data_IF_804982621206
#
_entry.id   IF_804982621206
#
_cell.length_a   1.000
_cell.length_b   1.000
_cell.length_c   1.000
_cell.angle_alpha   90.00
_cell.angle_beta   90.00
_cell.angle_gamma   90.00
#
_symmetry.space_group_name_H-M   'P 1'
#
loop_
_entity.id
_entity.type
_entity.pdbx_description
1 polymer ?
#
# COMPACT_ATOMS: atom_id res chain seq x y z
N UNK A 1 -0.85 14.38 31.26
CA UNK A 1 0.12 13.44 30.39
C UNK A 1 -0.33 13.20 28.92
N UNK A 2 0.48 13.44 27.93
CA UNK A 2 0.16 13.22 26.54
C UNK A 2 -0.18 11.66 26.39
N UNK A 3 -1.46 11.69 25.58
CA UNK A 3 -1.85 10.55 25.33
C UNK A 3 -0.81 10.00 24.03
N UNK A 4 -0.27 8.85 24.43
CA UNK A 4 0.45 8.06 23.62
C UNK A 4 -0.68 7.89 22.13
N UNK A 5 0.36 8.41 20.85
CA UNK A 5 -0.73 8.18 19.60
C UNK A 5 -1.07 6.56 19.29
N UNK A 6 -2.21 6.31 19.04
CA UNK A 6 -2.73 5.82 18.68
C UNK A 6 -2.98 5.23 17.45
N UNK A 7 -2.86 4.09 16.35
CA UNK A 7 -3.27 3.46 15.04
C UNK A 7 -3.17 2.21 15.01
N UNK A 8 -4.15 1.59 14.06
CA UNK A 8 -4.24 0.43 13.30
C UNK A 8 -3.57 0.57 11.98
N UNK A 9 -3.14 1.94 11.72
CA UNK A 9 -2.02 1.40 10.43
C UNK A 9 -1.44 2.98 10.42
N UNK A 10 0.04 1.76 10.08
CA UNK A 10 1.65 2.31 10.71
C UNK A 10 2.21 2.37 9.32
N UNK A 11 3.11 3.34 8.73
CA UNK A 11 4.19 3.25 8.04
C UNK A 11 5.84 3.63 8.40
N UNK A 12 6.64 2.80 8.21
CA UNK A 12 8.23 2.69 8.33
C UNK A 12 8.72 2.72 7.33
N UNK A 13 10.18 2.40 7.15
CA UNK A 13 11.22 2.22 6.10
C UNK A 13 12.20 1.49 6.94
N UNK A 14 12.56 0.53 5.39
CA UNK A 14 13.73 0.06 5.27
C UNK A 14 14.93 0.61 4.77
N UNK A 15 16.20 0.47 4.77
CA UNK A 15 17.64 0.68 4.45
C UNK A 15 18.21 -0.90 3.59
N UNK A 16 18.53 -0.93 2.21
CA UNK A 16 19.18 -2.33 1.67
C UNK A 16 20.11 -2.59 2.22
N UNK A 17 20.64 -1.58 2.78
CA UNK A 17 22.28 -2.00 3.84
C UNK A 17 22.08 -2.05 5.05
N UNK A 18 20.69 -2.21 6.17
CA UNK A 18 21.02 -2.91 6.94
C UNK A 18 20.00 -4.01 7.30
N UNK A 19 18.65 -3.92 6.57
CA UNK A 19 17.47 -4.84 6.40
C UNK A 19 18.69 -6.30 6.46
N UNK A 20 17.68 -6.74 6.85
CA UNK A 20 17.86 -8.32 6.79
C UNK A 20 17.68 -8.93 5.36
N UNK A 21 18.46 -9.76 4.78
CA UNK A 21 18.06 -10.27 3.55
C UNK A 21 16.75 -10.61 3.46
N UNK A 22 16.54 -11.96 4.47
CA UNK A 22 15.05 -12.48 4.99
C UNK A 22 14.16 -11.81 5.25
N UNK A 23 13.96 -10.37 4.99
CA UNK A 23 12.88 -9.41 6.03
C UNK A 23 11.30 -9.42 5.27
N UNK A 24 11.00 -10.15 3.97
CA UNK A 24 9.80 -10.58 3.44
C UNK A 24 9.09 -11.81 4.67
N UNK A 25 9.98 -12.94 4.44
CA UNK A 25 10.09 -13.57 5.47
C UNK A 25 9.68 -13.56 6.97
N UNK A 26 10.50 -12.39 7.28
CA UNK A 26 10.41 -11.93 8.77
C UNK A 26 8.79 -11.20 8.55
N UNK A 27 8.32 -10.42 7.49
CA UNK A 27 6.78 -9.82 7.56
C UNK A 27 6.21 -10.21 7.24
N UNK A 28 5.90 -11.74 6.70
CA UNK A 28 5.47 -12.71 7.00
C UNK A 28 4.88 -13.49 8.14
N UNK A 29 5.96 -13.85 8.95
CA UNK A 29 6.49 -13.89 10.37
C UNK A 29 5.50 -13.62 11.62
N UNK A 30 4.82 -12.65 11.13
CA UNK A 30 4.35 -11.25 11.84
C UNK A 30 2.79 -11.65 11.87
N UNK A 31 2.30 -12.14 10.80
CA UNK A 31 1.07 -12.45 10.38
C UNK A 31 -0.02 -11.27 10.51
N UNK A 32 0.82 -9.14 9.71
CA UNK A 32 0.29 -8.25 9.89
C UNK A 32 0.12 -8.73 8.77
N UNK A 33 -1.01 -7.79 7.97
CA UNK A 33 -1.20 -7.50 6.31
C UNK A 33 -0.15 -6.30 5.74
N UNK A 34 0.71 -6.65 5.16
CA UNK A 34 1.66 -5.40 4.86
C UNK A 34 1.62 -5.01 3.24
N UNK A 35 2.26 -3.55 3.15
CA UNK A 35 2.61 -3.37 1.90
C UNK A 35 4.20 -2.95 1.82
N UNK A 36 4.89 -2.86 1.00
CA UNK A 36 6.02 -2.27 0.53
C UNK A 36 6.28 -1.95 -0.69
N UNK A 37 6.84 -0.31 -0.64
CA UNK A 37 7.07 0.20 -2.03
C UNK A 37 8.16 -0.80 -2.82
N UNK A 38 8.24 -0.29 -3.82
CA UNK A 38 9.72 -0.67 -4.39
C UNK A 38 10.90 -0.07 -4.21
N UNK A 39 12.24 -0.57 -4.25
CA UNK A 39 13.13 0.14 -3.89
C UNK A 39 13.32 1.15 -4.09
N UNK A 40 13.35 2.17 -3.44
CA UNK A 40 13.97 3.82 -3.69
C UNK A 40 15.39 3.86 -3.96
N UNK A 41 15.59 3.91 -5.29
CA UNK A 41 16.94 3.67 -5.22
C UNK A 41 17.47 5.18 -6.23
N UNK A 42 16.62 5.74 -6.67
CA UNK A 42 16.77 7.02 -7.74
C UNK A 42 16.18 7.95 -6.64
N UNK A 43 15.92 8.49 -5.59
CA UNK A 43 15.59 9.35 -4.58
C UNK A 43 16.50 10.47 -4.81
N UNK A 44 16.93 11.85 -4.84
CA UNK A 44 17.53 13.02 -4.77
C UNK A 44 17.16 13.78 -3.67
N UNK A 45 18.43 14.06 -2.67
CA UNK A 45 18.52 15.05 -1.40
C UNK A 45 17.61 16.18 -2.52
N UNK A 46 17.24 17.23 -1.95
CA UNK A 46 16.50 18.46 -2.15
C UNK A 46 17.33 19.59 -1.78
N UNK A 47 18.28 19.40 -0.62
CA UNK A 47 18.87 20.37 -0.53
C UNK A 47 20.50 19.79 -0.41
N UNK A 48 20.69 18.93 -0.42
CA UNK A 48 22.51 18.41 -1.01
C UNK A 48 22.63 18.24 -2.18
N UNK A 49 21.45 17.47 -3.45
CA UNK A 49 21.29 17.26 -4.86
C UNK A 49 22.10 15.49 -4.74
N UNK A 50 22.22 15.05 -3.87
CA UNK A 50 22.80 13.34 -3.31
C UNK A 50 21.91 12.13 -3.34
N UNK A 51 21.95 11.18 -4.32
CA UNK A 51 21.36 10.25 -3.78
C UNK A 51 21.08 9.73 -2.24
N UNK A 52 19.73 9.67 -1.98
CA UNK A 52 19.34 9.16 -1.08
C UNK A 52 19.91 7.57 -1.10
N UNK A 53 20.17 7.65 0.39
CA UNK A 53 20.35 5.68 0.67
C UNK A 53 18.96 4.84 -0.17
N UNK A 54 19.36 3.65 -0.54
CA UNK A 54 18.14 2.62 -0.95
C UNK A 54 17.24 2.67 0.12
N UNK A 55 16.29 2.87 -0.19
CA UNK A 55 15.19 2.50 1.06
C UNK A 55 14.15 1.50 0.36
N UNK A 56 12.80 1.07 1.33
CA UNK A 56 12.04 1.00 0.75
C UNK A 56 10.65 1.43 1.99
N UNK A 57 9.70 2.26 1.39
CA UNK A 57 8.35 2.59 2.47
C UNK A 57 7.59 1.44 2.76
N UNK A 58 7.47 1.08 3.96
CA UNK A 58 6.28 -0.08 4.12
C UNK A 58 5.55 0.47 5.02
N UNK A 59 4.27 -0.60 5.12
CA UNK A 59 3.25 0.05 5.67
C UNK A 59 2.53 -1.17 6.19
N UNK A 60 1.74 -1.22 8.05
CA UNK A 60 1.45 -2.34 8.63
C UNK A 60 0.13 -1.99 8.60
N UNK A 61 -0.75 -3.01 8.66
CA UNK A 61 -2.53 -3.25 8.86
C UNK A 61 -2.69 -3.92 10.09
N UNK A 62 -3.18 -3.32 11.28
CA UNK A 62 -3.27 -3.93 12.35
C UNK A 62 -4.51 -4.26 12.28
N UNK A 63 -5.26 -4.95 12.82
CA UNK A 63 -6.95 -4.77 13.51
C UNK A 63 -6.75 -4.38 14.52
N UNK A 64 -6.02 -4.35 15.44
CA UNK A 64 -6.62 -3.54 16.74
C UNK A 64 -5.20 -2.80 17.30
N UNK A 65 -5.89 -1.27 17.53
CA UNK A 65 -4.69 0.01 18.02
C UNK A 65 -3.95 -0.29 18.58
N UNK A 66 -2.21 -0.17 17.69
CA UNK A 66 -0.86 0.00 18.20
C UNK A 66 -0.64 1.11 19.01
N UNK A 67 0.10 1.44 19.83
CA UNK A 67 1.17 2.66 20.03
C UNK A 67 2.42 2.93 18.99
N UNK A 68 3.08 3.68 19.33
CA UNK A 68 4.12 4.29 18.52
C UNK A 68 5.27 3.69 18.80
N UNK A 69 5.04 3.23 20.43
CA UNK A 69 6.46 2.42 20.97
C UNK A 69 6.17 0.29 20.39
N UNK A 70 4.98 0.64 20.65
CA UNK A 70 4.97 -0.88 19.86
C UNK A 70 5.44 -1.02 18.24
N UNK A 71 4.85 -0.84 17.58
CA UNK A 71 5.60 -0.72 16.63
C UNK A 71 6.64 -0.34 15.82
N UNK A 72 7.14 0.75 16.27
CA UNK A 72 8.61 0.99 16.63
C UNK A 72 9.61 -0.01 16.86
N UNK A 73 9.13 -0.21 18.27
CA UNK A 73 9.83 -2.01 18.35
C UNK A 73 9.61 -2.90 17.84
N UNK A 74 8.66 -3.56 17.56
CA UNK A 74 8.48 -4.31 16.78
C UNK A 74 9.33 -4.50 15.20
N UNK A 75 9.28 -2.91 14.56
CA UNK A 75 10.13 -2.96 12.93
C UNK A 75 11.68 -3.12 13.16
N UNK A 76 12.22 -2.06 14.07
CA UNK A 76 13.65 -2.22 15.03
C UNK A 76 14.38 -3.52 15.28
N UNK A 77 13.16 -4.13 15.93
CA UNK A 77 13.77 -5.94 16.21
C UNK A 77 13.98 -6.84 15.36
N UNK A 78 12.49 -6.80 14.40
CA UNK A 78 12.15 -7.68 13.24
C UNK A 78 13.42 -7.21 11.91
N UNK A 79 13.53 -5.98 11.49
CA UNK A 79 13.66 -5.65 10.19
C UNK A 79 14.87 -4.81 10.56
N UNK A 80 15.78 -4.58 11.70
CA UNK A 80 16.04 -3.26 11.54
C UNK A 80 16.41 -1.95 11.20
N UNK A 81 14.66 -1.90 11.35
CA UNK A 81 14.15 -0.35 10.49
C UNK A 81 14.15 0.55 11.52
N UNK A 82 15.02 1.76 11.16
CA UNK A 82 14.85 3.18 11.96
C UNK A 82 13.88 2.90 12.82
N UNK A 83 13.89 2.96 14.38
CA UNK A 83 12.58 3.10 15.38
C UNK A 83 11.60 4.52 14.91
N UNK A 84 11.78 5.32 13.48
CA UNK A 84 10.88 6.34 13.27
C UNK A 84 9.78 5.30 12.83
N UNK A 85 8.34 6.09 13.12
CA UNK A 85 7.07 5.27 12.52
C UNK A 85 6.23 6.15 12.54
N UNK A 86 5.09 6.43 11.50
CA UNK A 86 4.17 7.01 11.51
C UNK A 86 3.20 6.77 11.07
N UNK A 87 2.17 7.64 11.78
CA UNK A 87 0.56 7.05 11.65
C UNK A 87 -0.12 7.26 10.03
N UNK A 88 -0.14 6.17 9.85
CA UNK A 88 -1.11 6.34 8.06
C UNK A 88 -2.39 6.87 8.34
N UNK A 89 -2.35 8.31 7.60
CA UNK A 89 -3.71 9.10 8.22
C UNK A 89 -4.89 8.68 6.79
N UNK A 90 -4.58 8.18 5.29
CA UNK A 90 -4.86 8.25 4.09
C UNK A 90 -4.15 6.81 3.79
N UNK A 91 -4.55 5.92 3.70
CA UNK A 91 -3.79 4.42 2.68
C UNK A 91 -3.73 4.85 1.49
N UNK A 92 -4.86 5.47 0.92
CA UNK A 92 -4.39 5.99 -0.63
C UNK A 92 -3.36 6.45 -0.81
N UNK A 93 -3.16 7.52 -0.34
CA UNK A 93 -2.17 8.91 -0.17
C UNK A 93 -1.10 8.31 0.32
N UNK A 94 -1.00 7.30 0.83
CA UNK A 94 0.23 6.69 1.78
C UNK A 94 1.09 6.00 0.24
N UNK A 95 0.01 5.41 -0.44
CA UNK A 95 -0.43 4.06 -1.72
C UNK A 95 0.75 5.06 -2.65
N UNK A 96 -0.21 6.25 -3.18
CA UNK A 96 0.48 7.17 -4.26
C UNK A 96 1.86 7.59 -3.62
N UNK A 97 2.15 7.81 -2.35
CA UNK A 97 3.68 8.54 -1.86
C UNK A 97 4.60 7.47 -2.30
N UNK A 98 4.28 5.73 -2.19
CA UNK A 98 5.44 4.81 -2.53
C UNK A 98 5.70 4.93 -4.01
N UNK A 99 4.97 5.06 -4.59
CA UNK A 99 5.52 5.49 -5.96
C UNK A 99 5.43 6.62 -6.68
N UNK A 100 5.22 8.00 -6.04
CA UNK A 100 5.90 8.97 -6.71
C UNK A 100 4.48 9.20 -6.87
N UNK A 101 3.23 8.52 -7.22
CA UNK A 101 2.56 8.74 -8.57
C UNK A 101 2.35 10.77 -8.76
N UNK A 102 2.01 11.08 -8.10
CA UNK A 102 1.57 12.55 -7.92
C UNK A 102 2.37 13.54 -7.83
N UNK A 103 3.53 13.16 -7.75
CA UNK A 103 5.07 14.50 -7.41
C UNK A 103 5.45 14.40 -8.51
N UNK A 104 5.39 15.28 -9.47
CA UNK A 104 6.15 15.64 -10.97
C UNK A 104 7.88 15.46 -10.40
N UNK A 105 7.93 16.06 -9.77
CA UNK A 105 9.66 16.63 -9.11
C UNK A 105 10.43 15.37 -8.60
N UNK A 106 9.70 14.45 -8.31
CA UNK A 106 10.39 13.15 -8.18
C UNK A 106 10.09 12.27 -9.05
N UNK A 107 11.11 10.62 -8.94
CA UNK A 107 11.35 9.59 -9.76
C UNK A 107 10.22 9.32 -9.52
N UNK A 108 9.24 8.26 -10.63
CA UNK A 108 7.92 7.86 -10.37
C UNK A 108 8.78 6.23 -10.31
N UNK A 109 8.62 5.49 -9.53
CA UNK A 109 8.08 3.65 -9.12
C UNK A 109 7.23 2.77 -9.72
N UNK A 110 7.52 1.61 -10.50
CA UNK A 110 6.33 1.35 -10.85
C UNK A 110 5.58 0.57 -9.69
N UNK A 111 3.87 0.57 -10.06
CA UNK A 111 3.44 0.23 -9.04
C UNK A 111 3.17 -1.85 -9.34
N UNK A 112 3.96 -1.99 -10.45
CA UNK A 112 3.91 -3.51 -10.09
C UNK A 112 5.03 -4.20 -9.61
N UNK A 113 5.85 -3.44 -8.93
CA UNK A 113 7.04 -3.45 -8.25
C UNK A 113 6.84 -3.38 -6.63
N UNK A 114 5.46 -3.19 -6.04
CA UNK A 114 5.08 -3.43 -4.74
C UNK A 114 5.23 -4.70 -4.30
N UNK A 115 5.28 -4.88 -3.10
CA UNK A 115 5.35 -6.28 -2.29
C UNK A 115 4.24 -6.02 -1.84
N UNK A 116 2.98 -6.89 -1.41
CA UNK A 116 2.29 -7.29 -0.17
C UNK A 116 2.30 -8.67 0.04
N UNK A 117 1.81 -8.72 1.56
CA UNK A 117 1.57 -9.95 2.06
C UNK A 117 0.87 -10.14 3.21
N UNK A 118 0.52 -11.42 3.83
CA UNK A 118 0.02 -11.24 4.98
C UNK A 118 -2.06 -11.22 4.76
N UNK A 119 -2.53 -11.51 3.79
CA UNK A 119 -3.95 -11.25 3.45
C UNK A 119 -4.08 -9.48 2.97
N UNK A 120 -3.13 -9.06 2.66
CA UNK A 120 -3.22 -7.75 2.23
C UNK A 120 -3.55 -7.36 0.39
N UNK A 121 -4.93 -7.47 0.73
CA UNK A 121 -5.15 -7.45 -1.10
C UNK A 121 -5.38 -6.21 -1.65
N UNK A 122 -3.99 -6.38 -2.10
CA UNK A 122 -3.54 -4.99 -3.44
C UNK A 122 -4.05 -4.96 -4.63
N UNK A 123 -4.77 -5.64 -4.83
CA UNK A 123 -5.86 -5.46 -5.83
C UNK A 123 -6.82 -4.79 -5.71
N UNK A 124 -7.97 -5.62 -4.46
CA UNK A 124 -8.97 -5.04 -4.64
C UNK A 124 -8.59 -3.07 -3.68
N UNK A 125 -7.52 -3.22 -3.27
CA UNK A 125 -7.15 -1.68 -2.91
C UNK A 125 -7.09 -1.06 -4.06
N UNK A 126 -6.13 -1.33 -4.62
CA UNK A 126 -5.76 -0.56 -6.41
C UNK A 126 -7.23 -0.31 -6.92
N UNK A 127 -8.13 -1.31 -7.06
CA UNK A 127 -9.21 -0.76 -7.57
C UNK A 127 -10.48 0.27 -6.69
N UNK A 128 -9.91 -0.59 -5.78
CA UNK A 128 -11.25 0.94 -4.82
C UNK A 128 -10.65 2.46 -5.07
N UNK A 129 -9.27 2.32 -5.25
CA UNK A 129 -8.81 3.73 -4.92
C UNK A 129 -8.45 4.53 -6.26
N UNK A 130 -8.73 3.36 -7.65
CA UNK A 130 -8.68 4.33 -8.58
C UNK A 130 -9.43 5.34 -9.15
N UNK A 131 -9.58 6.45 -9.94
CA UNK A 131 -10.27 7.29 -9.99
C UNK A 131 -11.47 7.36 -10.35
N UNK A 132 -11.77 6.52 -11.29
CA UNK A 132 -12.92 6.59 -11.96
C UNK A 132 -13.65 4.55 -12.42
N UNK A 133 -13.68 3.89 -11.72
CA UNK A 133 -13.86 2.48 -11.38
C UNK A 133 -15.39 2.69 -11.51
N UNK A 134 -16.18 3.39 -11.07
CA UNK A 134 -17.86 3.56 -10.90
C UNK A 134 -18.02 4.04 -12.36
N UNK A 135 -17.17 5.18 -12.56
CA UNK A 135 -17.69 5.37 -14.00
C UNK A 135 -17.65 4.68 -14.76
N UNK A 136 -16.33 3.93 -15.28
CA UNK A 136 -16.27 2.60 -15.89
C UNK A 136 -17.37 1.74 -15.89
N UNK A 137 -17.66 1.29 -14.66
CA UNK A 137 -18.44 0.20 -14.31
C UNK A 137 -20.26 0.52 -15.03
N UNK A 138 -20.30 2.05 -14.84
CA UNK A 138 -21.77 2.69 -15.16
C UNK A 138 -21.74 2.63 -16.41
N UNK A 139 -20.56 2.92 -17.42
CA UNK A 139 -20.43 2.88 -18.69
C UNK A 139 -20.60 1.29 -19.23
N UNK A 140 -20.20 0.27 -18.74
CA UNK A 140 -20.37 -1.36 -18.61
C UNK A 140 -21.66 -1.12 -18.99
N UNK A 141 -22.75 -1.07 -17.71
CA UNK A 141 -23.70 -1.36 -17.58
C UNK A 141 -24.49 -0.75 -18.86
N UNK A 142 -24.34 0.87 -19.14
CA UNK A 142 -24.86 1.31 -20.13
C UNK A 142 -25.00 0.88 -21.59
N UNK A 143 -23.62 0.36 -21.53
CA UNK A 143 -23.08 -0.07 -23.17
C UNK A 143 -23.27 -1.88 -22.90
N UNK A 144 -23.74 -2.37 -21.93
CA UNK A 144 -24.45 -4.09 -22.44
C UNK A 144 -25.97 -3.93 -22.46
N UNK A 145 -26.72 -2.90 -22.26
CA UNK A 145 -28.26 -3.42 -22.94
C UNK A 145 -28.76 -3.99 -21.91
N UNK A 146 -28.20 -4.43 -20.85
CA UNK A 146 -28.90 -5.73 -20.01
C UNK A 146 -29.69 -4.88 -18.71
N UNK A 147 -31.04 -5.54 -18.68
CA UNK A 147 -31.89 -4.98 -18.06
C UNK A 147 -32.09 -5.82 -16.94
N UNK A 148 -31.45 -6.98 -16.86
CA UNK A 148 -31.93 -8.16 -15.92
C UNK A 148 -30.25 -7.74 -14.85
N UNK A 149 -30.53 -8.04 -13.45
CA UNK A 149 -29.55 -7.55 -12.63
C UNK A 149 -28.24 -8.76 -12.53
N UNK A 150 -29.10 -9.84 -12.36
CA UNK A 150 -28.31 -11.19 -12.48
C UNK A 150 -27.58 -11.83 -13.47
N UNK A 151 -28.49 -11.31 -14.72
CA UNK A 151 -27.43 -11.29 -16.05
C UNK A 151 -26.27 -10.25 -16.41
N UNK A 152 -26.30 -8.77 -15.87
CA UNK A 152 -25.33 -7.76 -15.68
C UNK A 152 -24.68 -8.41 -14.82
N UNK A 153 -24.80 -9.13 -13.72
CA UNK A 153 -23.76 -9.87 -12.88
C UNK A 153 -22.91 -10.79 -13.34
N UNK A 154 -23.50 -11.78 -14.25
CA UNK A 154 -22.95 -12.99 -14.82
C UNK A 154 -21.87 -12.26 -15.80
N UNK A 155 -22.16 -11.42 -16.79
CA UNK A 155 -21.46 -10.27 -17.33
C UNK A 155 -19.98 -10.15 -17.15
N UNK A 156 -20.21 -9.18 -15.40
CA UNK A 156 -19.50 -9.05 -15.07
C UNK A 156 -18.68 -10.12 -14.90
N UNK A 157 -19.08 -10.95 -14.31
CA UNK A 157 -17.87 -12.33 -13.40
C UNK A 157 -16.82 -12.93 -15.17
N UNK A 158 -17.41 -12.98 -16.28
CA UNK A 158 -17.19 -13.27 -17.47
C UNK A 158 -15.91 -12.81 -18.41
N UNK A 159 -16.29 -11.76 -17.74
CA UNK A 159 -15.44 -10.48 -18.84
C UNK A 159 -15.01 -9.12 -17.90
N UNK A 160 -15.63 -8.76 -16.65
CA UNK A 160 -14.60 -7.74 -16.23
C UNK A 160 -14.86 -7.99 -14.64
N UNK A 161 -13.87 -9.53 -14.37
CA UNK A 161 -14.03 -10.20 -13.14
C UNK A 161 -13.39 -8.65 -12.10
N UNK A 162 -12.63 -7.46 -12.12
CA UNK A 162 -11.89 -6.77 -11.25
C UNK A 162 -13.39 -5.78 -10.76
N UNK A 163 -14.50 -5.92 -12.21
CA UNK A 163 -15.83 -5.04 -11.17
C UNK A 163 -16.62 -6.01 -10.89
N UNK A 164 -16.33 -7.55 -10.17
CA UNK A 164 -17.25 -8.24 -9.93
C UNK A 164 -17.64 -7.86 -8.35
N UNK A 165 -16.76 -7.03 -7.25
CA UNK A 165 -17.22 -7.07 -6.12
C UNK A 165 -18.18 -5.90 -6.03
N UNK A 166 -18.33 -4.73 -7.37
CA UNK A 166 -19.35 -3.24 -6.85
C UNK A 166 -20.40 -4.28 -7.22
N UNK A 167 -20.85 -5.49 -7.89
CA UNK A 167 -21.85 -5.84 -8.16
C UNK A 167 -22.62 -7.09 -7.38
N UNK A 168 -22.03 -6.92 -6.03
CA UNK A 168 -22.34 -8.24 -5.06
C UNK A 168 -22.41 -7.21 -4.31
#
# INVERSE_FOLDING_TARGET
MKKEKRSNKWAFLIYQESTPEDYLERLEDLHIPFILSPWHDKDINSTTGEFKKSHKHGALFFESLKSYTQVSDLVSEKLNAPSHVEVIMSPKGMFDYFTHAENPDKTKYDINEIESGCGFDLEQFLTENSPDLLGQLYQVMRDSEVQEFADFTDLIAEHYPHFLQFVF
#
